data_IF_987028401195
#
_entry.id   IF_987028401195
#
_cell.length_a   1.000
_cell.length_b   1.000
_cell.length_c   1.000
_cell.angle_alpha   90.00
_cell.angle_beta   90.00
_cell.angle_gamma   90.00
#
_symmetry.space_group_name_H-M   'P 1'
#
loop_
_entity.id
_entity.type
_entity.pdbx_description
1 polymer ?
#
# COMPACT_ATOMS: atom_id res chain seq x y z
N UNK A 1 3.74 -8.34 21.11
CA UNK A 1 5.60 -8.24 20.17
C UNK A 1 6.31 -7.04 20.19
N UNK A 2 7.33 -6.98 20.14
CA UNK A 2 8.16 -6.02 19.69
C UNK A 2 8.91 -6.08 18.13
N UNK A 3 8.59 -5.18 17.50
CA UNK A 3 9.28 -5.75 16.03
C UNK A 3 10.78 -5.72 16.49
N UNK A 4 11.61 -6.42 16.36
CA UNK A 4 13.51 -6.61 15.77
C UNK A 4 13.65 -5.36 14.96
N UNK A 5 14.35 -4.99 15.41
CA UNK A 5 15.12 -3.72 14.47
C UNK A 5 16.94 -3.84 14.39
N UNK A 6 17.69 -3.47 13.61
CA UNK A 6 18.84 -3.39 14.05
C UNK A 6 19.05 -2.26 12.92
N UNK A 7 20.03 -1.18 13.44
CA UNK A 7 20.36 -0.15 12.64
C UNK A 7 21.75 0.19 12.71
N UNK A 8 22.56 0.21 11.54
CA UNK A 8 24.18 0.51 11.92
C UNK A 8 24.51 1.46 10.79
N UNK A 9 25.38 2.36 10.91
CA UNK A 9 26.42 2.68 10.07
C UNK A 9 27.61 1.88 9.65
N UNK A 10 27.62 2.10 7.76
CA UNK A 10 28.85 1.04 7.61
C UNK A 10 29.47 2.06 6.74
N UNK A 11 30.94 1.79 6.12
CA UNK A 11 31.69 2.08 5.58
C UNK A 11 30.89 1.24 4.07
N UNK A 12 31.87 1.48 2.89
CA UNK A 12 31.70 0.81 1.63
C UNK A 12 31.52 -0.55 1.57
N UNK A 13 33.32 -1.01 2.54
CA UNK A 13 33.27 -2.16 2.91
C UNK A 13 32.45 -2.96 3.70
N UNK A 14 31.49 -2.38 4.30
CA UNK A 14 30.87 -3.00 5.54
C UNK A 14 29.53 -3.67 5.35
N UNK A 15 29.06 -3.21 4.25
CA UNK A 15 27.77 -3.52 3.80
C UNK A 15 27.51 -4.80 3.05
N UNK A 16 28.68 -5.54 2.71
CA UNK A 16 28.45 -6.77 1.51
C UNK A 16 28.57 -7.44 3.04
N UNK A 17 29.49 -7.44 4.16
CA UNK A 17 30.13 -7.82 5.24
C UNK A 17 28.07 -8.41 6.59
N UNK A 18 27.76 -7.32 6.18
CA UNK A 18 26.05 -7.18 6.86
C UNK A 18 25.38 -8.38 6.37
N UNK A 19 25.20 -7.91 5.04
CA UNK A 19 24.25 -8.95 4.66
C UNK A 19 24.51 -10.41 4.10
N UNK A 20 26.03 -10.45 4.39
CA UNK A 20 26.22 -11.90 4.52
C UNK A 20 26.16 -12.52 5.94
N UNK A 21 26.19 -11.43 7.19
CA UNK A 21 26.02 -12.33 8.32
C UNK A 21 24.70 -12.14 8.94
N UNK A 22 24.20 -11.18 8.32
CA UNK A 22 22.17 -11.66 7.78
C UNK A 22 21.67 -12.90 7.18
N UNK A 23 22.46 -13.12 6.19
CA UNK A 23 22.51 -14.57 5.45
C UNK A 23 22.44 -15.36 6.09
N UNK A 24 23.99 -15.44 7.35
CA UNK A 24 24.28 -16.58 7.50
C UNK A 24 23.17 -16.73 9.24
N UNK A 25 22.77 -15.98 9.66
CA UNK A 25 22.01 -15.91 10.51
C UNK A 25 20.52 -16.01 10.44
N UNK A 26 19.95 -16.55 9.21
CA UNK A 26 18.63 -16.77 8.62
C UNK A 26 18.76 -17.98 8.26
N UNK A 27 20.13 -18.84 7.57
CA UNK A 27 19.85 -19.86 7.61
C UNK A 27 20.68 -20.66 8.09
N UNK A 28 21.17 -20.21 9.75
CA UNK A 28 21.84 -21.02 10.75
C UNK A 28 20.46 -21.35 11.74
N UNK A 29 19.79 -20.74 11.61
CA UNK A 29 18.47 -20.66 12.65
C UNK A 29 18.02 -22.16 13.19
N UNK A 30 18.18 -23.22 12.73
CA UNK A 30 18.04 -24.79 13.77
C UNK A 30 19.07 -25.01 14.23
N UNK A 31 20.65 -24.53 13.92
CA UNK A 31 21.31 -24.58 15.20
C UNK A 31 22.29 -23.08 16.15
N UNK A 32 21.75 -23.43 17.24
CA UNK A 32 22.18 -22.05 18.06
C UNK A 32 22.98 -21.74 18.30
N UNK A 33 24.28 -21.14 17.29
CA UNK A 33 25.54 -20.72 17.22
C UNK A 33 26.03 -19.79 16.71
N UNK A 34 24.76 -18.88 16.31
CA UNK A 34 24.98 -17.16 15.76
C UNK A 34 24.88 -16.23 17.18
N UNK A 35 26.21 -16.24 17.48
CA UNK A 35 26.34 -15.34 18.41
C UNK A 35 26.60 -13.85 17.44
N UNK A 36 25.97 -12.53 17.42
CA UNK A 36 26.31 -11.25 17.14
C UNK A 36 25.45 -10.06 17.00
N UNK A 37 25.12 -9.35 16.28
CA UNK A 37 24.41 -8.69 16.27
C UNK A 37 22.92 -8.76 15.91
N UNK A 38 22.76 -9.99 15.42
CA UNK A 38 21.42 -10.93 14.97
C UNK A 38 21.09 -11.65 15.56
N UNK A 39 21.36 -12.07 16.54
CA UNK A 39 21.50 -12.92 17.62
C UNK A 39 19.57 -12.72 18.08
N UNK A 40 18.63 -13.46 18.03
CA UNK A 40 17.04 -13.24 17.83
C UNK A 40 16.28 -12.94 16.64
N UNK A 41 16.96 -12.94 15.52
CA UNK A 41 16.41 -13.22 14.37
C UNK A 41 15.94 -14.24 14.55
N UNK A 42 14.40 -14.54 14.73
CA UNK A 42 13.90 -15.82 14.72
C UNK A 42 13.64 -16.83 13.38
N UNK A 43 13.96 -17.85 13.05
CA UNK A 43 13.93 -18.51 11.53
C UNK A 43 12.54 -18.09 11.27
N UNK A 44 12.06 -17.88 10.12
CA UNK A 44 11.07 -17.34 9.05
C UNK A 44 9.99 -18.67 8.93
N UNK A 45 10.34 -19.76 9.84
CA UNK A 45 10.04 -21.33 9.87
C UNK A 45 9.03 -21.65 10.91
N UNK A 46 7.88 -20.79 11.35
CA UNK A 46 7.01 -21.22 12.82
C UNK A 46 5.41 -20.66 12.02
N UNK A 47 4.75 -22.23 11.77
CA UNK A 47 3.31 -21.89 11.12
C UNK A 47 2.58 -20.55 11.47
N UNK A 48 1.93 -19.97 10.12
CA UNK A 48 0.58 -19.30 10.38
C UNK A 48 1.17 -18.09 10.36
N UNK A 49 2.35 -17.24 9.89
CA UNK A 49 2.42 -15.76 9.95
C UNK A 49 4.10 -15.61 8.87
N UNK A 50 3.43 -14.79 7.72
CA UNK A 50 4.29 -14.77 6.93
C UNK A 50 4.80 -13.57 7.54
N UNK A 51 6.52 -13.95 7.61
CA UNK A 51 7.21 -12.38 8.32
C UNK A 51 7.75 -11.95 7.22
N UNK A 52 8.37 -10.81 7.13
CA UNK A 52 8.75 -9.76 6.66
C UNK A 52 10.29 -9.63 6.94
N UNK A 53 11.07 -9.46 6.33
CA UNK A 53 12.31 -8.43 6.58
C UNK A 53 12.62 -7.39 5.59
N UNK A 54 12.20 -5.97 6.50
CA UNK A 54 12.83 -4.95 5.07
C UNK A 54 14.33 -4.19 5.44
N UNK A 55 14.67 -4.66 4.05
CA UNK A 55 16.22 -3.61 4.36
C UNK A 55 16.52 -2.55 3.85
N UNK A 56 17.07 -1.45 4.71
CA UNK A 56 16.93 -0.02 3.68
C UNK A 56 18.40 -0.03 3.61
N UNK A 57 18.94 0.54 2.95
CA UNK A 57 20.41 1.16 2.76
C UNK A 57 20.53 2.01 2.13
N UNK A 58 20.76 3.56 2.55
CA UNK A 58 20.81 4.79 2.35
C UNK A 58 22.21 5.35 2.17
N UNK A 59 22.81 5.27 0.56
CA UNK A 59 23.93 6.14 0.61
C UNK A 59 23.85 7.27 1.32
N UNK A 60 25.48 7.60 1.85
CA UNK A 60 25.96 8.57 2.29
C UNK A 60 26.94 9.35 2.05
N UNK A 61 27.14 10.77 1.99
CA UNK A 61 27.99 11.81 1.00
C UNK A 61 29.78 11.31 1.30
N UNK A 62 29.70 10.77 2.89
CA UNK A 62 30.91 10.21 2.81
C UNK A 62 31.52 8.79 1.92
N UNK A 63 30.52 7.93 1.07
CA UNK A 63 30.72 7.31 0.55
C UNK A 63 30.52 5.64 1.54
N UNK A 64 29.72 6.07 2.41
CA UNK A 64 29.17 4.99 3.40
C UNK A 64 27.82 4.79 3.23
N UNK A 65 27.39 3.85 3.88
CA UNK A 65 25.80 3.23 3.52
C UNK A 65 25.22 3.67 5.45
N UNK A 66 24.01 3.84 5.62
CA UNK A 66 23.08 3.87 6.64
C UNK A 66 22.04 2.30 6.59
N UNK A 67 22.27 1.67 7.50
CA UNK A 67 21.68 0.47 7.25
C UNK A 67 20.81 0.16 8.24
N UNK A 68 19.61 0.02 7.74
CA UNK A 68 18.33 -0.25 8.73
C UNK A 68 17.52 -1.83 7.69
N UNK A 69 18.10 -2.85 9.36
CA UNK A 69 16.80 -3.69 8.77
C UNK A 69 15.88 -4.00 10.02
N UNK A 70 14.50 -4.22 9.70
CA UNK A 70 13.31 -4.54 10.53
C UNK A 70 12.77 -6.19 9.89
N UNK A 71 12.40 -6.93 10.98
CA UNK A 71 11.53 -7.86 10.96
C UNK A 71 10.59 -7.37 11.57
N UNK A 72 9.16 -8.48 10.55
CA UNK A 72 7.95 -7.59 10.92
C UNK A 72 7.16 -9.01 10.86
N UNK A 73 5.99 -8.60 11.14
CA UNK A 73 5.12 -9.82 10.66
C UNK A 73 4.80 -8.90 8.97
N UNK A 74 3.89 -10.17 8.25
CA UNK A 74 3.96 -9.87 6.94
C UNK A 74 2.85 -9.62 7.29
N UNK A 75 2.59 -7.61 7.78
CA UNK A 75 1.20 -7.13 7.02
C UNK A 75 0.93 -7.17 5.54
N UNK A 76 -0.20 -7.83 5.56
CA UNK A 76 -0.66 -7.66 4.16
C UNK A 76 -0.38 -6.33 3.33
N UNK A 77 1.12 -6.61 2.60
CA UNK A 77 1.59 -5.97 1.44
C UNK A 77 0.02 -4.52 1.01
N UNK A 78 -0.49 -3.82 1.61
CA UNK A 78 -1.67 -2.57 1.49
C UNK A 78 -1.44 -2.12 2.62
N UNK A 79 -0.91 -1.15 3.08
CA UNK A 79 -1.35 0.74 3.81
C UNK A 79 -0.44 1.29 3.49
N UNK A 80 -0.06 2.79 3.04
CA UNK A 80 -0.02 3.85 3.17
C UNK A 80 -0.94 3.84 4.61
N UNK A 81 -0.20 4.48 5.88
CA UNK A 81 -1.02 4.49 7.00
C UNK A 81 -2.40 5.08 6.41
N UNK A 82 -3.70 4.10 7.17
CA UNK A 82 -4.96 4.67 7.34
C UNK A 82 -5.13 4.28 8.76
N UNK A 83 -4.93 6.16 9.34
CA UNK A 83 -4.68 6.24 10.89
C UNK A 83 -5.81 5.23 11.39
N UNK A 84 -5.53 4.21 12.65
CA UNK A 84 -6.16 3.20 13.04
C UNK A 84 -7.15 4.31 14.37
N UNK A 85 -8.46 3.91 14.12
CA UNK A 85 -9.43 4.49 15.12
C UNK A 85 -8.79 4.22 16.41
N UNK A 86 -8.47 5.27 17.51
CA UNK A 86 -8.27 5.54 18.44
C UNK A 86 -9.29 4.85 19.69
N UNK A 87 -9.26 3.56 19.98
CA UNK A 87 -9.78 2.90 21.50
C UNK A 87 -8.60 3.63 21.98
N UNK A 88 -9.35 4.70 22.52
CA UNK A 88 -8.59 5.01 23.96
C UNK A 88 -9.73 4.50 24.92
N UNK A 89 -9.81 3.63 25.96
CA UNK A 89 -10.36 3.35 27.10
C UNK A 89 -9.45 4.15 28.11
N UNK A 90 -9.73 5.02 28.76
CA UNK A 90 -9.52 4.86 30.41
C UNK A 90 -7.88 5.39 30.58
N UNK A 91 -7.85 6.83 31.01
CA UNK A 91 -7.06 7.17 31.78
C UNK A 91 -6.65 8.59 31.83
N UNK A 92 -7.40 9.32 32.79
CA UNK A 92 -7.52 10.79 33.17
C UNK A 92 -6.82 12.07 32.07
N UNK A 93 -7.36 13.42 32.13
CA UNK A 93 -7.30 14.03 31.08
C UNK A 93 -6.53 15.33 31.02
N UNK A 94 -5.96 15.56 29.80
CA UNK A 94 -5.01 16.22 29.48
C UNK A 94 -5.92 16.80 28.05
N UNK A 95 -6.39 17.94 28.13
CA UNK A 95 -6.78 18.89 27.01
C UNK A 95 -6.07 18.67 25.87
N UNK A 96 -6.58 17.39 25.15
CA UNK A 96 -6.04 17.53 23.67
C UNK A 96 -7.28 18.92 23.00
N UNK A 97 -6.83 19.60 22.51
CA UNK A 97 -8.07 20.65 21.50
C UNK A 97 -7.91 19.93 20.13
N UNK A 98 -9.44 20.20 19.94
CA UNK A 98 -10.11 19.66 18.79
C UNK A 98 -9.41 20.16 17.44
N UNK A 99 -9.05 19.47 16.18
CA UNK A 99 -8.77 19.98 15.22
C UNK A 99 -9.42 21.04 15.07
N UNK A 100 -8.84 22.30 14.49
CA UNK A 100 -9.58 23.46 13.93
C UNK A 100 -10.67 23.17 12.23
N UNK A 101 -11.54 23.66 11.90
CA UNK A 101 -12.51 23.40 10.87
C UNK A 101 -11.34 22.98 9.47
N UNK A 102 -10.16 23.92 9.59
CA UNK A 102 -9.89 23.96 8.30
C UNK A 102 -9.00 23.06 8.06
N UNK A 103 -8.24 22.19 8.99
CA UNK A 103 -7.23 20.97 9.19
C UNK A 103 -8.10 19.99 8.81
N UNK A 104 -9.26 19.68 9.39
CA UNK A 104 -9.82 18.21 9.07
C UNK A 104 -10.04 18.27 7.96
N UNK A 105 -10.26 19.46 7.32
CA UNK A 105 -10.83 19.36 5.82
C UNK A 105 -9.55 19.47 4.31
N UNK A 106 -8.13 19.81 4.91
CA UNK A 106 -7.26 19.69 4.25
C UNK A 106 -6.61 18.44 4.74
N UNK A 107 -6.37 17.27 5.87
CA UNK A 107 -6.33 16.10 5.46
C UNK A 107 -7.50 15.68 5.20
N UNK A 108 -8.39 15.45 4.79
CA UNK A 108 -9.20 14.71 4.10
C UNK A 108 -8.78 15.15 2.10
N UNK A 109 -8.32 15.74 1.58
CA UNK A 109 -8.20 16.40 0.39
C UNK A 109 -6.75 15.94 0.21
N UNK A 110 -5.92 16.30 1.05
CA UNK A 110 -4.68 14.64 1.20
C UNK A 110 -4.98 13.70 1.18
N UNK A 111 -5.70 12.78 1.59
CA UNK A 111 -5.89 11.17 1.89
C UNK A 111 -6.38 10.72 0.69
N UNK A 112 -7.38 12.07 0.07
CA UNK A 112 -7.95 11.20 -0.80
C UNK A 112 -7.13 11.90 -2.35
N UNK A 113 -6.24 12.58 -2.25
CA UNK A 113 -4.64 12.58 -3.34
C UNK A 113 -3.99 11.28 -3.53
N UNK A 114 -3.96 10.65 -1.68
CA UNK A 114 -3.05 10.22 -2.05
C UNK A 114 -3.80 8.16 -2.41
N UNK A 115 -5.18 8.30 -2.01
CA UNK A 115 -5.89 7.16 -2.51
C UNK A 115 -5.73 7.51 -4.21
N UNK A 116 -6.12 8.73 -4.80
CA UNK A 116 -6.35 8.73 -6.34
C UNK A 116 -5.22 8.64 -6.72
N UNK A 117 -3.96 8.87 -6.13
CA UNK A 117 -2.26 8.42 -6.83
C UNK A 117 -2.04 6.96 -6.29
N UNK A 118 -2.23 6.12 -4.95
CA UNK A 118 -2.64 4.83 -5.08
C UNK A 118 -3.15 3.62 -6.85
N UNK A 119 -4.35 4.58 -6.51
CA UNK A 119 -5.42 3.45 -7.37
C UNK A 119 -4.99 3.88 -9.01
N UNK A 120 -4.31 4.98 -9.07
CA UNK A 120 -3.28 5.16 -10.83
C UNK A 120 -2.32 4.42 -10.83
N UNK A 121 -1.60 4.07 -9.73
CA UNK A 121 -0.40 3.36 -10.15
C UNK A 121 -0.85 1.89 -10.19
N UNK A 122 -1.69 1.12 -9.20
CA UNK A 122 -2.81 0.27 -9.37
C UNK A 122 -3.09 -0.12 -11.09
N UNK A 123 -3.80 0.52 -11.69
CA UNK A 123 -4.13 1.09 -13.08
C UNK A 123 -2.79 0.77 -13.69
N UNK A 124 -1.97 1.12 -13.60
CA UNK A 124 -1.10 1.38 -14.75
C UNK A 124 -0.22 0.25 -14.99
N UNK A 125 -0.13 -0.92 -13.67
CA UNK A 125 0.15 -2.15 -13.44
C UNK A 125 -0.43 -2.88 -14.11
N UNK A 126 -2.26 -3.29 -13.51
CA UNK A 126 -2.74 -3.45 -14.35
C UNK A 126 -2.92 -3.74 -16.24
N UNK A 127 -2.61 -2.25 -16.66
CA UNK A 127 -2.84 -2.31 -18.08
C UNK A 127 -1.36 -2.65 -18.90
N UNK A 128 -0.11 -2.51 -18.16
CA UNK A 128 1.21 -2.82 -18.56
C UNK A 128 1.35 -4.30 -18.32
N UNK A 129 0.34 -4.77 -17.66
CA UNK A 129 0.66 -6.45 -17.77
C UNK A 129 -0.35 -7.13 -18.75
N UNK A 130 -1.51 -6.57 -19.18
CA UNK A 130 -2.55 -6.86 -19.96
C UNK A 130 -2.01 -6.24 -21.36
N UNK A 131 -1.14 -5.39 -21.47
CA UNK A 131 -0.82 -5.04 -22.98
C UNK A 131 0.59 -5.73 -23.59
N UNK A 132 1.18 -6.73 -22.59
CA UNK A 132 2.05 -7.42 -22.48
C UNK A 132 1.78 -9.15 -22.58
N UNK A 133 0.52 -8.88 -22.66
CA UNK A 133 -0.52 -10.32 -23.12
C UNK A 133 -0.28 -11.44 -21.88
N UNK A 134 -0.28 -10.91 -20.61
CA UNK A 134 0.06 -11.49 -19.55
C UNK A 134 -1.44 -10.83 -18.10
N UNK A 135 -1.65 -11.90 -17.52
CA UNK A 135 -2.45 -12.08 -16.81
C UNK A 135 -1.95 -11.03 -15.39
N UNK A 136 -2.96 -10.25 -15.08
CA UNK A 136 -2.21 -9.36 -13.77
C UNK A 136 -1.53 -10.11 -12.90
N UNK A 137 -0.83 -8.95 -11.78
CA UNK A 137 -0.48 -9.36 -10.19
C UNK A 137 -2.00 -9.77 -9.76
N UNK A 138 -2.16 -10.70 -8.93
CA UNK A 138 -3.79 -10.74 -8.22
C UNK A 138 -4.05 -9.84 -6.83
N UNK A 139 -2.23 -9.76 -5.95
CA UNK A 139 -2.43 -8.25 -5.13
C UNK A 139 -2.38 -6.97 -5.45
N UNK A 140 -2.19 -6.64 -7.01
CA UNK A 140 -2.24 -5.50 -7.59
C UNK A 140 -4.05 -5.08 -7.75
N UNK A 141 -4.73 -6.34 -8.50
CA UNK A 141 -5.87 -5.99 -8.62
C UNK A 141 -6.70 -5.91 -6.85
N UNK A 142 -6.60 -7.19 -6.29
CA UNK A 142 -7.33 -6.29 -4.91
C UNK A 142 -7.01 -5.26 -4.42
N UNK A 143 -6.02 -4.63 -4.55
CA UNK A 143 -5.41 -3.41 -4.28
C UNK A 143 -6.12 -2.12 -4.92
N UNK A 144 -6.30 -2.39 -6.15
CA UNK A 144 -7.36 -1.46 -7.00
C UNK A 144 -8.61 -1.87 -6.61
N UNK A 145 -8.97 -2.91 -6.49
CA UNK A 145 -10.54 -2.68 -6.19
C UNK A 145 -10.83 -2.21 -5.11
N UNK A 146 -9.98 -2.72 -3.43
CA UNK A 146 -10.39 -2.08 -2.22
C UNK A 146 -10.09 -0.47 -2.44
N UNK A 147 -9.28 0.24 -3.02
CA UNK A 147 -8.71 1.68 -3.58
C UNK A 147 -10.09 2.28 -4.37
N UNK A 148 -10.85 1.35 -4.97
CA UNK A 148 -11.92 1.82 -6.03
C UNK A 148 -13.43 1.84 -4.97
N UNK A 149 -12.87 0.83 -4.18
CA UNK A 149 -14.52 0.93 -2.98
C UNK A 149 -14.08 1.97 -2.28
N UNK A 150 -13.31 2.52 -1.58
CA UNK A 150 -12.55 3.57 -0.34
C UNK A 150 -12.66 5.00 -1.41
N UNK A 151 -12.42 5.20 -2.62
CA UNK A 151 -13.04 6.06 -3.40
C UNK A 151 -14.16 7.06 -3.46
N UNK A 152 -14.98 5.56 -3.78
CA UNK A 152 -16.61 5.79 -3.95
C UNK A 152 -17.35 5.76 -2.54
N UNK A 153 -16.61 5.57 -1.37
CA UNK A 153 -17.28 5.75 -0.05
C UNK A 153 -16.59 7.01 0.95
N UNK A 154 -15.90 7.36 -0.15
CA UNK A 154 -15.55 8.77 0.15
C UNK A 154 -16.21 10.07 -0.12
N UNK A 155 -16.42 10.71 0.74
CA UNK A 155 -17.08 12.53 0.31
C UNK A 155 -15.86 12.93 -0.93
N UNK A 156 -16.02 12.76 -1.90
CA UNK A 156 -15.71 13.41 -2.90
C UNK A 156 -15.26 15.05 -2.77
N UNK A 157 -14.20 15.71 -2.72
CA UNK A 157 -14.21 17.03 -2.90
C UNK A 157 -14.21 17.92 -3.71
N UNK A 158 -15.56 17.43 -4.63
CA UNK A 158 -15.92 18.29 -5.84
C UNK A 158 -16.79 19.63 -4.76
N UNK A 159 -16.39 20.97 -5.26
CA UNK A 159 -16.78 21.90 -4.75
C UNK A 159 -18.05 22.30 -4.99
N UNK A 160 -18.82 21.91 -5.67
CA UNK A 160 -19.95 22.34 -6.39
C UNK A 160 -21.36 21.35 -6.25
N UNK A 161 -20.92 19.90 -6.03
CA UNK A 161 -22.07 19.10 -6.19
C UNK A 161 -23.05 18.91 -5.41
N UNK A 162 -24.23 19.75 -5.66
CA UNK A 162 -25.71 19.41 -4.56
C UNK A 162 -26.92 19.57 -5.89
N UNK A 163 -27.40 18.83 -5.07
CA UNK A 163 -28.88 18.88 -5.86
C UNK A 163 -28.43 17.03 -6.86
N UNK A 164 -28.80 17.51 -8.10
CA UNK A 164 -28.81 16.28 -9.28
C UNK A 164 -27.50 16.13 -9.52
N UNK A 165 -26.63 16.87 -10.00
CA UNK A 165 -24.98 16.51 -9.90
C UNK A 165 -24.72 15.66 -9.40
N UNK A 166 -25.07 15.55 -7.46
CA UNK A 166 -24.65 14.67 -7.05
C UNK A 166 -25.09 13.45 -7.19
N UNK A 167 -25.99 12.84 -7.67
CA UNK A 167 -26.81 11.94 -8.11
C UNK A 167 -26.44 11.10 -9.40
N UNK A 168 -26.08 12.05 -10.13
CA UNK A 168 -24.77 11.63 -11.52
C UNK A 168 -23.43 11.15 -11.09
N UNK A 169 -22.83 12.11 -9.86
CA UNK A 169 -21.65 11.40 -9.48
C UNK A 169 -21.93 10.01 -9.27
N UNK A 170 -22.68 10.16 -8.07
CA UNK A 170 -23.46 8.66 -7.82
C UNK A 170 -23.12 7.68 -8.42
N UNK A 171 -23.92 7.73 -9.38
CA UNK A 171 -24.52 6.71 -10.26
C UNK A 171 -23.27 6.32 -11.24
N UNK A 172 -22.09 7.71 -11.25
CA UNK A 172 -20.64 7.19 -12.14
C UNK A 172 -19.89 6.55 -11.33
N UNK A 173 -20.15 6.80 -10.15
CA UNK A 173 -18.96 5.83 -8.98
C UNK A 173 -20.09 4.39 -9.08
N UNK A 174 -21.01 3.96 -9.05
CA UNK A 174 -21.81 2.04 -9.06
C UNK A 174 -21.31 2.01 -10.74
N UNK A 175 -21.28 2.71 -11.60
CA UNK A 175 -21.32 2.16 -12.44
C UNK A 175 -19.05 1.74 -12.76
N UNK A 176 -18.57 2.77 -12.29
CA UNK A 176 -17.26 2.50 -12.10
C UNK A 176 -17.32 1.36 -11.32
N UNK A 177 -17.71 0.80 -10.27
CA UNK A 177 -17.66 -0.33 -9.70
C UNK A 177 -17.62 -1.29 -10.04
N UNK A 178 -18.84 -1.42 -10.86
CA UNK A 178 -19.55 -2.30 -11.87
C UNK A 178 -18.29 -2.83 -12.70
N UNK A 179 -17.95 -1.94 -13.46
CA UNK A 179 -16.44 -1.99 -14.56
C UNK A 179 -15.33 -2.78 -13.27
N UNK A 180 -15.23 -2.42 -12.09
CA UNK A 180 -14.00 -3.10 -11.30
C UNK A 180 -14.86 -4.78 -11.25
N UNK A 181 -16.09 -4.74 -10.81
CA UNK A 181 -16.20 -6.33 -10.15
C UNK A 181 -16.21 -6.96 -11.84
N UNK A 182 -16.47 -6.49 -12.78
CA UNK A 182 -16.41 -7.16 -14.16
C UNK A 182 -14.74 -7.03 -14.63
N UNK A 183 -13.83 -6.57 -14.10
CA UNK A 183 -12.39 -6.80 -14.05
C UNK A 183 -12.03 -8.08 -13.44
N UNK A 184 -12.57 -8.28 -11.80
CA UNK A 184 -12.07 -9.45 -11.10
C UNK A 184 -12.99 -10.65 -11.85
N UNK A 185 -13.77 -10.38 -12.45
CA UNK A 185 -14.62 -11.71 -13.18
C UNK A 185 -13.88 -12.28 -14.57
N UNK A 186 -13.12 -11.71 -15.27
CA UNK A 186 -12.19 -11.45 -16.21
C UNK A 186 -11.04 -12.14 -15.61
N UNK A 187 -10.51 -11.20 -14.56
CA UNK A 187 -9.46 -12.12 -14.37
C UNK A 187 -9.65 -13.46 -13.97
N UNK A 188 -10.37 -13.93 -12.71
CA UNK A 188 -10.60 -14.78 -12.11
C UNK A 188 -10.82 -16.02 -13.34
N UNK A 189 -11.33 -15.74 -14.59
CA UNK A 189 -11.52 -16.54 -15.94
C UNK A 189 -10.40 -16.92 -16.09
N UNK A 190 -8.89 -15.82 -15.97
CA UNK A 190 -7.83 -15.74 -16.90
C UNK A 190 -7.87 -15.42 -18.15
N UNK A 191 -8.76 -14.42 -18.64
CA UNK A 191 -9.36 -13.65 -19.96
C UNK A 191 -8.46 -12.43 -20.00
N UNK A 192 -7.70 -12.67 -20.58
CA UNK A 192 -6.71 -11.32 -20.85
C UNK A 192 -7.39 -10.14 -21.53
N UNK A 193 -7.63 -11.12 -22.58
CA UNK A 193 -8.52 -10.29 -23.92
C UNK A 193 -9.86 -9.29 -23.25
N UNK A 194 -10.61 -10.14 -22.19
CA UNK A 194 -11.70 -9.57 -21.46
C UNK A 194 -11.06 -8.26 -20.61
N UNK A 195 -10.22 -8.39 -19.45
CA UNK A 195 -9.26 -7.45 -18.89
C UNK A 195 -9.09 -5.95 -19.61
N UNK A 196 -8.51 -6.51 -21.31
CA UNK A 196 -8.09 -5.26 -21.74
C UNK A 196 -9.45 -4.69 -21.77
N UNK A 197 -10.59 -4.83 -22.36
CA UNK A 197 -11.23 -4.40 -22.88
C UNK A 197 -11.97 -3.81 -21.34
N UNK A 198 -12.00 -4.52 -20.34
CA UNK A 198 -12.37 -3.61 -19.31
C UNK A 198 -11.76 -2.43 -18.52
N UNK A 199 -10.43 -2.49 -18.79
CA UNK A 199 -9.19 -1.57 -17.80
C UNK A 199 -9.64 -0.61 -19.35
N UNK A 200 -9.91 -0.79 -20.69
CA UNK A 200 -10.47 0.38 -22.02
C UNK A 200 -11.67 0.94 -20.84
N UNK A 201 -12.66 0.40 -20.67
CA UNK A 201 -14.02 1.00 -20.81
C UNK A 201 -13.58 1.81 -18.67
N UNK A 202 -13.19 1.17 -17.89
CA UNK A 202 -12.47 1.97 -16.48
C UNK A 202 -11.67 3.32 -17.15
N UNK A 203 -11.03 3.29 -18.16
CA UNK A 203 -10.44 4.46 -18.60
C UNK A 203 -10.78 5.48 -19.01
N UNK A 204 -12.36 5.19 -20.09
CA UNK A 204 -12.59 6.22 -20.74
C UNK A 204 -14.33 6.48 -19.26
N UNK A 205 -14.52 5.62 -18.32
CA UNK A 205 -15.03 6.85 -17.34
C UNK A 205 -14.31 7.42 -16.23
N UNK A 206 -13.33 7.14 -15.83
CA UNK A 206 -12.28 7.87 -15.18
C UNK A 206 -12.12 9.76 -16.10
N UNK A 207 -11.82 9.51 -17.66
CA UNK A 207 -11.93 10.60 -18.60
C UNK A 207 -12.86 11.42 -18.32
N UNK A 208 -14.38 10.59 -18.92
CA UNK A 208 -15.30 11.45 -18.40
C UNK A 208 -16.13 11.91 -17.40
N UNK A 209 -15.72 10.91 -16.26
CA UNK A 209 -15.84 12.03 -14.54
C UNK A 209 -14.77 13.07 -14.53
N UNK A 210 -13.51 13.21 -15.16
CA UNK A 210 -12.23 14.33 -14.81
C UNK A 210 -12.70 15.33 -15.96
N UNK A 211 -13.50 15.21 -17.16
CA UNK A 211 -14.03 16.05 -17.85
C UNK A 211 -15.04 16.55 -17.02
N UNK A 212 -16.18 16.50 -16.24
CA UNK A 212 -17.01 16.66 -15.76
C UNK A 212 -17.06 17.91 -14.55
N UNK A 213 -15.67 17.43 -13.75
CA UNK A 213 -15.76 17.72 -12.28
C UNK A 213 -14.28 17.87 -11.54
N UNK A 214 -13.60 18.25 -12.68
CA UNK A 214 -11.61 18.75 -12.32
C UNK A 214 -11.82 19.48 -11.91
#
# INVERSE_FOLDING_TARGET
>A
MCPWMYEKNVDAGGLPRVLRDLADALEGAGDRRAGGDFAGVQPFCGQGSAQRLELVAEAREDGGFAVRITAGQARTQGKNPVPAGSQMAARAPGKAASPRPGEAQALAREKYRQLKKALQADFSALSRAVEAGAVPQRDTLESFLALAEGMAALPQPVKDAHGPEAGELARGNTAFLEDAQSLRRAFDARDVSACAQVLARLARRRSACHAQYR
#
